data_IF_274034598395
#
_entry.id   IF_274034598395
#
_cell.length_a   1.000
_cell.length_b   1.000
_cell.length_c   1.000
_cell.angle_alpha   90.00
_cell.angle_beta   90.00
_cell.angle_gamma   90.00
#
_symmetry.space_group_name_H-M   'P 1'
#
loop_
_entity.id
_entity.type
_entity.pdbx_description
1 polymer ?
#
# COMPACT_ATOMS: atom_id res chain seq x y z
N UNK A 1 -50.56 14.46 44.21
CA UNK A 1 -49.81 15.02 42.81
C UNK A 1 -48.56 15.68 43.12
N UNK A 2 -47.78 15.33 43.99
CA UNK A 2 -46.21 15.43 43.97
C UNK A 2 -45.42 14.00 43.86
N UNK A 3 -46.13 13.38 44.09
CA UNK A 3 -45.41 12.06 43.42
C UNK A 3 -44.83 11.52 42.01
N UNK A 4 -45.71 12.32 41.05
CA UNK A 4 -45.89 11.89 39.77
C UNK A 4 -44.97 12.85 39.19
N UNK A 5 -44.34 14.26 39.67
CA UNK A 5 -43.71 15.11 38.96
C UNK A 5 -41.73 14.38 39.13
N UNK A 6 -42.00 13.82 40.40
CA UNK A 6 -40.23 13.03 40.66
C UNK A 6 -39.80 11.87 39.23
N UNK A 7 -40.92 11.10 39.64
CA UNK A 7 -40.62 10.02 38.23
C UNK A 7 -40.52 10.69 37.08
N UNK A 8 -40.68 12.01 36.15
CA UNK A 8 -40.69 12.09 34.72
C UNK A 8 -39.57 12.57 35.10
N UNK A 9 -39.46 13.44 36.14
CA UNK A 9 -37.41 14.36 36.22
C UNK A 9 -36.61 13.42 36.16
N UNK A 10 -36.87 11.91 36.81
CA UNK A 10 -35.76 10.63 36.62
C UNK A 10 -35.35 9.68 35.45
N UNK A 11 -36.78 9.98 34.66
CA UNK A 11 -36.92 9.40 33.42
C UNK A 11 -36.20 10.41 32.25
N UNK A 12 -35.91 11.58 32.21
CA UNK A 12 -35.44 12.66 31.08
C UNK A 12 -33.62 12.59 31.27
N UNK A 13 -33.28 12.64 32.83
CA UNK A 13 -32.05 12.14 32.93
C UNK A 13 -31.21 11.13 32.45
N UNK A 14 -32.09 9.97 32.27
CA UNK A 14 -31.98 8.55 32.61
C UNK A 14 -31.45 8.86 30.57
N UNK A 15 -32.98 9.01 29.83
CA UNK A 15 -32.51 9.65 28.72
C UNK A 15 -31.49 10.28 28.00
N UNK A 16 -31.19 11.39 28.53
CA UNK A 16 -30.33 12.13 28.22
C UNK A 16 -28.63 11.65 28.22
N UNK A 17 -29.18 10.68 29.22
CA UNK A 17 -27.55 9.82 29.42
C UNK A 17 -27.11 8.91 28.06
N UNK A 18 -28.15 8.08 28.17
CA UNK A 18 -28.24 7.26 26.81
C UNK A 18 -28.08 8.30 25.34
N UNK A 19 -27.96 8.93 25.44
CA UNK A 19 -27.73 9.86 24.55
C UNK A 19 -26.49 10.33 24.10
N UNK A 20 -25.86 10.76 24.74
CA UNK A 20 -24.94 11.11 25.10
C UNK A 20 -24.01 9.83 24.69
N UNK A 21 -23.95 8.63 25.03
CA UNK A 21 -23.23 7.11 24.99
C UNK A 21 -23.26 7.05 23.78
N UNK A 22 -24.20 7.28 22.52
CA UNK A 22 -24.79 6.76 21.28
C UNK A 22 -23.21 7.79 20.28
N UNK A 23 -23.27 8.95 20.70
CA UNK A 23 -22.42 9.83 19.65
C UNK A 23 -20.84 9.99 19.64
N UNK A 24 -20.17 8.51 20.27
CA UNK A 24 -19.10 8.51 20.69
C UNK A 24 -18.85 6.87 19.89
N UNK A 25 -19.36 7.22 18.81
CA UNK A 25 -19.03 5.47 17.83
C UNK A 25 -18.33 6.72 16.81
N UNK A 26 -16.28 6.32 17.21
CA UNK A 26 -15.68 6.67 16.42
C UNK A 26 -15.20 6.45 15.25
N UNK A 27 -15.59 7.41 14.14
CA UNK A 27 -15.14 6.51 12.46
C UNK A 27 -13.98 5.86 12.35
N UNK A 28 -14.08 4.90 13.22
CA UNK A 28 -12.53 4.25 12.97
C UNK A 28 -12.11 2.98 13.22
N UNK A 29 -13.50 2.22 13.05
CA UNK A 29 -13.99 0.82 12.94
C UNK A 29 -13.70 0.10 11.66
N UNK A 30 -13.27 0.60 10.17
CA UNK A 30 -12.93 0.29 9.14
C UNK A 30 -11.61 -0.10 7.90
N UNK A 31 -10.79 0.27 9.05
CA UNK A 31 -9.15 0.04 8.56
C UNK A 31 -9.04 -1.24 9.13
N UNK A 32 -8.51 -2.63 7.89
CA UNK A 32 -7.86 -3.37 8.88
C UNK A 32 -6.61 -3.25 8.89
N UNK A 33 -5.96 -1.97 8.76
CA UNK A 33 -4.71 -2.23 8.75
C UNK A 33 -4.32 -1.21 9.92
N UNK A 34 -5.42 -0.44 10.65
CA UNK A 34 -4.96 0.03 11.70
C UNK A 34 -5.09 -0.56 12.95
N UNK A 35 -4.10 -0.44 14.09
CA UNK A 35 -3.43 -1.20 14.84
C UNK A 35 -4.29 -0.85 16.23
N UNK A 36 -4.69 -1.87 16.99
CA UNK A 36 -5.73 -1.97 18.16
C UNK A 36 -4.99 -1.49 19.12
N UNK A 37 -3.89 -0.47 19.19
CA UNK A 37 -3.45 0.37 20.31
C UNK A 37 -3.86 1.73 19.83
N UNK A 38 -4.44 2.41 20.81
CA UNK A 38 -4.60 3.49 21.23
C UNK A 38 -3.51 4.99 20.18
N UNK A 39 -4.23 5.34 19.47
CA UNK A 39 -3.20 6.17 18.55
C UNK A 39 -1.98 6.70 18.83
N UNK A 40 -2.19 7.22 19.75
CA UNK A 40 -1.04 8.10 21.23
C UNK A 40 -0.26 6.79 21.56
N UNK A 41 -0.26 5.87 21.47
CA UNK A 41 0.64 4.87 22.27
C UNK A 41 1.60 4.14 21.09
N UNK A 42 0.52 3.84 19.75
CA UNK A 42 1.37 3.17 18.70
C UNK A 42 2.79 3.59 18.38
N UNK A 43 3.81 2.96 18.01
CA UNK A 43 5.28 3.61 17.78
C UNK A 43 4.92 4.50 16.93
N UNK A 44 5.96 5.65 16.53
CA UNK A 44 6.04 6.52 15.89
C UNK A 44 6.81 5.98 15.13
N UNK A 45 6.30 6.88 13.47
CA UNK A 45 6.50 6.87 12.39
C UNK A 45 8.19 6.56 12.40
N UNK A 46 8.56 8.04 13.08
CA UNK A 46 10.25 7.52 13.20
C UNK A 46 10.83 6.20 13.64
N UNK A 47 10.11 5.83 14.62
CA UNK A 47 10.56 4.32 14.98
C UNK A 47 9.95 3.35 14.27
N UNK A 48 8.83 3.41 13.64
CA UNK A 48 8.62 2.59 12.07
C UNK A 48 9.73 2.43 11.39
N UNK A 49 10.32 3.89 10.82
CA UNK A 49 11.34 3.86 9.98
C UNK A 49 12.85 3.19 10.60
N UNK A 50 12.85 3.51 11.36
CA UNK A 50 14.55 2.67 11.96
C UNK A 50 14.81 1.29 12.53
N UNK A 51 13.26 0.65 12.14
CA UNK A 51 12.97 -0.93 12.48
C UNK A 51 12.62 -1.47 10.98
N UNK A 52 11.38 -0.74 10.95
CA UNK A 52 10.93 -1.87 9.65
C UNK A 52 11.31 -1.73 8.23
N UNK A 53 11.61 0.34 7.99
CA UNK A 53 11.97 0.74 6.63
C UNK A 53 13.88 -0.40 6.80
N UNK A 54 14.62 -0.36 8.18
CA UNK A 54 15.58 -0.89 7.83
C UNK A 54 15.81 -2.60 7.49
N UNK A 55 14.82 -2.80 8.27
CA UNK A 55 14.55 -4.59 8.07
C UNK A 55 14.27 -4.86 6.20
N UNK A 56 13.49 -3.90 6.01
CA UNK A 56 13.35 -3.84 4.44
C UNK A 56 14.59 -4.01 3.78
N UNK A 57 15.55 -2.98 4.02
CA UNK A 57 16.87 -3.37 3.54
C UNK A 57 17.69 -4.22 3.53
N UNK A 58 17.47 -4.65 4.54
CA UNK A 58 18.24 -6.41 4.92
C UNK A 58 17.83 -7.25 3.97
N UNK A 59 15.83 -7.30 4.04
CA UNK A 59 15.34 -8.53 2.91
C UNK A 59 15.78 -7.89 1.63
N UNK A 60 15.85 -7.08 1.35
CA UNK A 60 16.43 -6.46 -0.30
C UNK A 60 17.58 -7.33 -0.47
N UNK A 61 18.83 -6.84 0.57
CA UNK A 61 20.05 -7.21 0.35
C UNK A 61 20.09 -8.69 0.03
N UNK A 62 19.13 -9.51 1.03
CA UNK A 62 19.42 -11.11 1.14
C UNK A 62 18.82 -11.50 -0.14
N UNK A 63 17.69 -11.07 -0.79
CA UNK A 63 17.34 -11.59 -1.76
C UNK A 63 17.33 -11.00 -3.14
N UNK A 64 18.76 -9.74 -2.87
CA UNK A 64 19.27 -9.24 -4.41
C UNK A 64 20.33 -10.39 -4.46
N UNK A 65 20.82 -10.80 -3.56
CA UNK A 65 22.21 -11.99 -3.86
C UNK A 65 21.97 -13.24 -4.42
N UNK A 66 20.39 -13.19 -4.15
CA UNK A 66 19.74 -14.80 -5.03
C UNK A 66 18.79 -14.64 -5.88
N UNK A 67 18.40 -13.84 -6.40
CA UNK A 67 17.84 -13.15 -7.67
C UNK A 67 18.65 -12.39 -8.86
N UNK A 68 17.61 -12.25 -9.76
CA UNK A 68 18.04 -11.64 -10.87
C UNK A 68 17.75 -9.87 -10.78
N UNK A 69 17.80 -9.22 -11.49
CA UNK A 69 17.59 -7.90 -11.77
C UNK A 69 16.70 -7.25 -10.59
N UNK A 70 16.84 -6.31 -9.59
CA UNK A 70 15.80 -5.62 -8.89
C UNK A 70 15.83 -4.31 -9.29
N UNK A 71 14.60 -3.79 -9.57
CA UNK A 71 14.13 -2.39 -9.23
C UNK A 71 13.37 -1.86 -8.62
N UNK A 72 13.36 -0.61 -7.99
CA UNK A 72 12.41 0.17 -7.19
C UNK A 72 11.00 0.58 -8.70
N UNK A 73 9.53 0.21 -8.26
CA UNK A 73 8.83 0.22 -9.09
C UNK A 73 7.91 1.65 -8.76
N UNK A 74 7.68 1.94 -7.14
CA UNK A 74 7.10 3.04 -6.79
C UNK A 74 8.13 3.35 -5.70
N UNK A 75 8.89 4.56 -5.51
CA UNK A 75 9.90 4.72 -3.94
C UNK A 75 8.80 5.06 -3.44
N UNK A 76 9.34 5.10 -2.14
CA UNK A 76 8.95 5.57 -0.36
C UNK A 76 8.50 6.35 -0.26
N UNK A 77 7.26 7.21 -0.10
CA UNK A 77 6.60 7.91 0.43
C UNK A 77 5.77 8.29 2.07
N UNK A 78 6.15 9.32 2.63
CA UNK A 78 5.17 9.40 3.93
C UNK A 78 3.85 10.59 3.13
N UNK A 79 2.84 9.91 3.90
CA UNK A 79 1.61 11.17 3.70
C UNK A 79 1.12 11.18 4.57
N UNK A 80 0.62 12.56 5.17
CA UNK A 80 -0.61 13.00 6.51
C UNK A 80 -1.82 11.60 6.52
N UNK A 81 -1.95 11.44 7.92
CA UNK A 81 -3.45 10.79 7.79
C UNK A 81 -3.80 11.54 9.31
N UNK A 82 -4.88 11.11 9.57
CA UNK A 82 -5.60 11.25 11.31
C UNK A 82 -4.60 11.80 12.20
N UNK A 83 -3.98 13.07 12.11
CA UNK A 83 -3.38 13.47 13.27
C UNK A 83 -1.99 12.79 13.26
N UNK A 84 -1.36 12.56 12.49
CA UNK A 84 -0.09 11.75 12.39
C UNK A 84 0.29 11.56 10.70
N UNK A 85 0.98 10.60 10.64
CA UNK A 85 1.66 10.33 9.42
C UNK A 85 1.26 8.53 9.09
N UNK A 86 1.57 8.58 7.47
CA UNK A 86 1.88 6.77 7.40
C UNK A 86 2.67 6.37 6.30
N UNK A 87 3.55 5.79 6.20
CA UNK A 87 4.63 5.35 5.47
C UNK A 87 4.27 4.47 4.63
N UNK A 88 4.52 4.58 3.45
CA UNK A 88 4.40 3.33 2.24
C UNK A 88 6.12 3.14 2.16
N UNK A 89 7.02 2.07 2.37
CA UNK A 89 8.17 1.74 1.78
C UNK A 89 8.35 1.65 0.24
N UNK A 90 9.37 1.88 -0.51
CA UNK A 90 9.60 1.50 -1.97
C UNK A 90 9.14 0.20 -2.15
N UNK A 91 8.30 0.16 -2.91
CA UNK A 91 7.43 -1.10 -4.05
C UNK A 91 8.87 -1.51 -4.85
N UNK A 92 9.60 -2.24 -4.49
CA UNK A 92 10.57 -3.29 -4.51
C UNK A 92 9.78 -4.69 -5.35
N UNK A 93 10.31 -4.77 -6.91
CA UNK A 93 10.25 -5.50 -7.74
C UNK A 93 11.64 -6.42 -7.94
N UNK A 94 10.96 -7.96 -7.89
CA UNK A 94 12.75 -8.74 -8.05
C UNK A 94 12.47 -9.89 -9.08
N UNK A 95 13.25 -9.92 -10.77
CA UNK A 95 13.12 -10.37 -11.49
C UNK A 95 13.54 -12.28 -11.24
N UNK A 96 13.12 -12.44 -12.05
CA UNK A 96 13.28 -14.33 -11.98
C UNK A 96 15.00 -14.18 -12.68
N UNK A 97 15.51 -15.37 -12.18
CA UNK A 97 14.82 -16.52 -11.46
C UNK A 97 15.01 -15.75 -9.85
N UNK A 98 14.34 -15.60 -9.39
CA UNK A 98 13.87 -15.71 -7.75
C UNK A 98 13.22 -16.91 -7.16
N UNK A 99 13.44 -17.82 -6.35
CA UNK A 99 13.11 -18.80 -5.45
C UNK A 99 11.40 -18.26 -4.51
N UNK A 100 10.54 -18.01 -5.06
CA UNK A 100 9.58 -17.71 -4.35
C UNK A 100 8.82 -17.85 -2.94
N UNK A 101 9.16 -19.31 -2.81
CA UNK A 101 8.93 -19.85 -1.48
C UNK A 101 10.24 -19.45 -0.64
N UNK A 102 11.21 -19.91 -0.97
CA UNK A 102 12.07 -19.35 -0.15
C UNK A 102 12.28 -18.01 0.40
N UNK A 103 11.82 -16.80 -0.64
CA UNK A 103 11.58 -15.22 -0.79
C UNK A 103 10.81 -15.19 0.27
N UNK A 104 9.20 -15.58 0.52
CA UNK A 104 8.43 -15.61 0.96
C UNK A 104 8.47 -15.95 2.40
N UNK A 105 9.59 -17.03 3.04
CA UNK A 105 10.06 -17.55 4.15
C UNK A 105 10.68 -16.67 4.68
N UNK A 106 11.58 -15.89 4.49
CA UNK A 106 12.64 -15.32 4.64
C UNK A 106 11.84 -14.06 4.88
N UNK A 107 10.73 -13.47 4.12
CA UNK A 107 9.97 -12.83 4.78
C UNK A 107 9.51 -12.94 6.26
N UNK A 108 9.05 -13.90 6.03
CA UNK A 108 7.93 -14.11 7.25
C UNK A 108 9.17 -14.48 8.50
N UNK A 109 10.14 -14.94 8.37
CA UNK A 109 11.00 -14.50 9.64
C UNK A 109 11.24 -13.39 9.92
N UNK A 110 12.38 -12.71 8.95
CA UNK A 110 12.63 -11.24 8.92
C UNK A 110 11.80 -10.56 9.61
N UNK A 111 10.42 -10.37 8.85
CA UNK A 111 9.21 -9.59 9.56
C UNK A 111 8.73 -9.47 10.78
N UNK A 112 8.81 -10.72 11.36
CA UNK A 112 7.88 -11.15 12.31
C UNK A 112 9.08 -10.49 13.95
N UNK A 113 10.71 -10.86 13.02
CA UNK A 113 11.07 -10.10 14.46
C UNK A 113 11.07 -8.31 14.70
N UNK A 114 10.31 -7.86 13.58
CA UNK A 114 10.06 -6.23 14.25
C UNK A 114 8.45 -5.84 14.08
N UNK A 115 7.87 -7.46 14.71
CA UNK A 115 6.59 -7.05 15.23
C UNK A 115 5.20 -7.49 14.26
N UNK A 116 5.35 -7.90 13.10
CA UNK A 116 4.91 -8.18 12.07
C UNK A 116 4.00 -9.81 11.82
N UNK A 117 3.34 -10.05 12.85
CA UNK A 117 3.77 -11.65 13.41
C UNK A 117 2.52 -11.70 12.82
N UNK A 118 1.19 -11.56 12.71
CA UNK A 118 -0.18 -11.90 11.74
C UNK A 118 -0.56 -11.62 10.66
N UNK A 119 -0.05 -13.21 10.20
CA UNK A 119 -0.40 -13.63 8.63
C UNK A 119 -1.27 -13.38 8.24
N UNK A 120 -2.22 -12.99 6.81
CA UNK A 120 -3.59 -12.98 6.55
C UNK A 120 -3.34 -13.44 5.07
N UNK A 121 -4.15 -13.95 4.07
CA UNK A 121 -3.68 -13.96 2.91
C UNK A 121 -2.48 -14.68 2.57
N UNK A 122 -2.13 -15.58 3.55
CA UNK A 122 -1.05 -16.73 2.39
C UNK A 122 -1.38 -17.96 1.50
N UNK A 123 -1.30 -17.31 0.45
CA UNK A 123 -1.81 -18.39 -0.59
C UNK A 123 -0.60 -18.67 -1.70
N UNK A 124 -0.32 -18.79 -3.01
CA UNK A 124 -0.13 -18.75 -4.19
C UNK A 124 0.10 -17.43 -4.40
N UNK A 125 -0.31 -16.98 -4.35
CA UNK A 125 -0.23 -15.57 -5.06
C UNK A 125 0.33 -14.59 -4.22
N UNK A 126 0.62 -14.33 -3.02
CA UNK A 126 1.37 -13.81 -1.93
C UNK A 126 0.83 -13.97 -0.30
N UNK A 127 1.66 -12.75 0.42
CA UNK A 127 1.16 -12.86 1.72
C UNK A 127 0.98 -11.36 2.41
N UNK A 128 0.13 -11.29 3.34
CA UNK A 128 0.20 -9.81 4.08
C UNK A 128 0.76 -10.55 5.60
N UNK A 129 1.42 -9.88 6.07
CA UNK A 129 2.17 -9.95 7.69
C UNK A 129 1.62 -8.33 7.93
N UNK A 130 1.13 -8.42 9.18
CA UNK A 130 0.30 -7.20 9.94
C UNK A 130 1.18 -7.33 11.30
N UNK A 131 1.10 -6.24 11.54
CA UNK A 131 1.31 -5.84 12.97
C UNK A 131 0.12 -4.98 13.82
N UNK A 132 -0.34 -5.91 14.32
CA UNK A 132 -1.76 -6.49 15.30
C UNK A 132 -2.36 -4.90 15.95
N UNK A 133 -0.80 -4.22 16.82
CA UNK A 133 -0.29 -3.19 17.75
C UNK A 133 -0.85 -1.96 17.33
N UNK A 134 0.66 -1.97 16.51
CA UNK A 134 0.54 -0.36 16.10
C UNK A 134 0.04 -0.11 14.91
N UNK A 135 -0.37 -1.11 13.88
CA UNK A 135 -0.82 -1.24 12.33
C UNK A 135 -0.11 -0.62 11.52
N UNK A 136 -0.60 -1.11 10.30
CA UNK A 136 0.19 -1.57 9.14
C UNK A 136 0.90 -2.90 8.57
N UNK A 137 1.36 -3.12 7.51
CA UNK A 137 1.21 -4.60 6.77
C UNK A 137 2.76 -4.49 5.80
N UNK A 138 2.99 -5.90 5.92
CA UNK A 138 4.33 -5.95 4.54
C UNK A 138 3.33 -6.92 3.68
N UNK A 139 3.45 -6.52 2.55
CA UNK A 139 3.10 -7.08 1.21
C UNK A 139 3.65 -8.10 0.71
N UNK A 140 3.79 -9.24 0.77
CA UNK A 140 4.56 -9.95 -0.32
C UNK A 140 3.96 -10.82 -1.61
N UNK A 141 4.08 -10.14 -2.94
CA UNK A 141 3.35 -10.47 -3.60
C UNK A 141 4.06 -11.43 -4.58
N UNK A 142 3.27 -12.63 -5.35
CA UNK A 142 4.15 -12.97 -5.89
C UNK A 142 3.48 -13.05 -7.74
N UNK A 143 4.29 -12.40 -8.72
CA UNK A 143 3.69 -12.15 -9.92
C UNK A 143 3.71 -13.08 -10.94
N UNK A 144 3.59 -14.06 -10.62
CA UNK A 144 4.14 -15.71 -11.77
C UNK A 144 5.75 -15.38 -12.02
N UNK A 145 5.39 -15.60 -13.40
CA UNK A 145 6.42 -15.56 -14.36
C UNK A 145 7.30 -13.89 -14.19
N UNK A 146 6.82 -12.98 -13.38
CA UNK A 146 7.41 -11.61 -13.49
C UNK A 146 8.11 -11.43 -12.23
N UNK A 147 8.52 -12.53 -11.29
CA UNK A 147 9.08 -12.34 -9.84
C UNK A 147 8.18 -12.04 -8.75
N UNK A 148 9.15 -11.59 -7.72
CA UNK A 148 8.02 -10.87 -6.55
C UNK A 148 7.93 -9.47 -6.72
N UNK A 149 7.20 -9.39 -5.47
CA UNK A 149 6.87 -7.94 -5.31
C UNK A 149 6.86 -7.53 -3.76
N UNK A 150 7.43 -6.51 -2.95
CA UNK A 150 7.66 -6.47 -1.72
C UNK A 150 7.41 -4.94 -1.25
N UNK A 151 6.71 -4.56 -0.97
CA UNK A 151 6.64 -3.46 0.26
C UNK A 151 5.95 -3.17 1.21
N UNK A 152 6.19 -2.47 2.81
CA UNK A 152 5.57 -2.00 3.50
C UNK A 152 4.85 -0.68 4.06
N UNK A 153 3.47 -0.86 4.42
CA UNK A 153 3.17 0.15 5.23
C UNK A 153 2.76 0.43 6.38
N UNK A 154 3.07 1.54 6.97
CA UNK A 154 3.31 1.90 8.35
C UNK A 154 1.99 2.00 9.13
N UNK A 155 0.70 1.53 8.57
CA UNK A 155 -0.45 2.58 8.95
C UNK A 155 -0.43 3.74 9.60
N UNK A 156 -1.55 4.48 9.95
CA UNK A 156 -1.38 5.65 10.89
C UNK A 156 -0.27 5.61 12.40
N UNK A 157 0.47 6.38 12.24
CA UNK A 157 1.17 6.94 13.71
C UNK A 157 1.47 7.92 13.95
N UNK A 158 1.70 8.55 15.18
CA UNK A 158 2.10 9.37 15.73
C UNK A 158 3.64 9.80 15.25
N UNK A 159 4.10 11.49 15.28
CA UNK A 159 5.45 11.78 15.33
C UNK A 159 6.05 11.49 16.66
N UNK A 160 7.20 11.12 16.70
CA UNK A 160 7.95 10.92 17.96
C UNK A 160 7.99 12.31 18.95
N UNK A 161 7.97 13.51 18.50
CA UNK A 161 8.65 14.94 19.09
C UNK A 161 7.55 16.10 18.47
N UNK A 162 6.02 15.45 17.41
CA UNK A 162 5.71 16.68 16.65
C UNK A 162 6.14 17.33 15.00
N UNK A 163 7.10 16.95 15.10
CA UNK A 163 8.25 16.97 13.59
C UNK A 163 7.74 16.34 12.49
N UNK A 164 7.10 17.26 11.38
CA UNK A 164 6.83 16.43 9.84
C UNK A 164 7.81 15.79 9.27
N UNK A 165 7.65 14.44 9.07
CA UNK A 165 8.64 13.29 8.77
C UNK A 165 9.05 13.50 7.61
N UNK A 166 8.03 14.32 6.73
CA UNK A 166 8.18 14.13 5.47
C UNK A 166 9.49 15.41 5.12
N UNK A 167 9.75 16.48 5.76
CA UNK A 167 10.85 17.32 5.65
C UNK A 167 12.12 16.80 6.22
N UNK A 168 12.66 15.62 7.05
CA UNK A 168 13.60 15.02 7.82
C UNK A 168 13.99 13.93 6.82
N UNK A 169 13.23 13.56 6.46
CA UNK A 169 13.42 12.16 5.79
C UNK A 169 14.75 12.24 4.98
N UNK A 170 15.18 11.27 4.81
CA UNK A 170 16.35 10.89 3.87
C UNK A 170 15.85 9.83 3.37
N UNK A 171 15.92 9.17 2.17
CA UNK A 171 15.33 8.05 1.90
C UNK A 171 16.50 7.22 2.06
N UNK A 172 16.43 5.61 2.38
CA UNK A 172 17.45 4.98 3.17
C UNK A 172 18.59 4.98 1.51
N UNK A 173 19.85 4.02 1.74
CA UNK A 173 20.67 3.78 0.50
C UNK A 173 20.53 3.13 -0.02
N UNK A 174 19.47 1.78 0.42
CA UNK A 174 19.37 0.78 -0.35
C UNK A 174 18.22 0.78 -1.11
N UNK A 175 17.40 2.05 -0.85
CA UNK A 175 16.55 2.40 -2.14
C UNK A 175 17.48 3.05 -3.25
N UNK A 176 18.12 4.06 -3.03
CA UNK A 176 18.26 5.10 -3.84
C UNK A 176 19.69 3.95 -4.63
N UNK A 177 19.94 3.07 -4.22
CA UNK A 177 21.18 2.14 -4.84
C UNK A 177 20.84 1.29 -5.76
N UNK A 178 19.18 1.08 -5.97
CA UNK A 178 18.35 0.60 -6.77
C UNK A 178 18.45 1.46 -7.46
N UNK A 179 18.51 0.86 -9.56
CA UNK A 179 17.58 1.16 -10.36
C UNK A 179 15.99 1.36 -10.27
N UNK A 180 15.42 2.65 -11.01
CA UNK A 180 13.97 2.71 -10.94
C UNK A 180 13.34 1.82 -12.32
N UNK A 181 12.21 1.36 -11.99
CA UNK A 181 11.76 0.77 -13.20
C UNK A 181 11.53 2.01 -13.86
N UNK A 182 11.96 1.51 -15.01
CA UNK A 182 11.46 3.19 -16.76
C UNK A 182 10.37 1.97 -17.42
N UNK A 183 9.29 2.16 -17.59
CA UNK A 183 8.67 1.54 -18.62
C UNK A 183 9.26 1.60 -20.22
N UNK A 184 8.97 0.77 -20.54
CA UNK A 184 9.70 1.03 -22.34
C UNK A 184 8.85 2.05 -22.57
N UNK A 185 10.15 2.67 -23.49
CA UNK A 185 9.02 3.88 -24.18
C UNK A 185 8.46 2.98 -25.58
N UNK A 186 7.00 3.00 -25.55
CA UNK A 186 6.36 2.72 -26.94
C UNK A 186 6.60 3.39 -27.78
N UNK A 187 7.40 3.39 -28.77
CA UNK A 187 7.16 4.25 -29.81
C UNK A 187 5.96 3.99 -30.61
N UNK A 188 5.00 4.95 -30.84
CA UNK A 188 3.65 5.22 -31.63
C UNK A 188 3.88 4.33 -32.19
N UNK A 189 3.33 3.07 -32.45
CA UNK A 189 3.04 2.66 -33.72
C UNK A 189 2.40 3.69 -34.81
N UNK A 190 2.95 4.08 -36.12
CA UNK A 190 2.18 4.91 -36.80
C UNK A 190 1.02 4.67 -37.36
N UNK A 191 -0.08 5.20 -37.11
CA UNK A 191 -1.39 4.43 -37.57
C UNK A 191 -1.24 3.60 -39.06
N UNK A 192 -1.49 2.76 -38.74
CA UNK A 192 -1.98 1.54 -39.82
C UNK A 192 -2.41 2.24 -41.20
N UNK A 193 -1.93 2.44 -42.27
CA UNK A 193 -2.13 2.89 -43.64
C UNK A 193 -3.76 2.30 -43.90
N UNK A 194 -5.02 3.54 -43.73
CA UNK A 194 -5.94 2.59 -44.00
C UNK A 194 -6.21 2.10 -45.39
N UNK A 195 -6.93 1.33 -46.20
CA UNK A 195 -7.15 1.38 -47.22
C UNK A 195 -7.19 2.54 -48.24
N UNK A 196 -6.04 2.42 -49.11
CA UNK A 196 -6.06 3.54 -50.26
C UNK A 196 -7.98 3.71 -51.36
N UNK A 197 -8.04 4.86 -50.97
CA UNK A 197 -9.48 5.14 -51.81
C UNK A 197 -9.57 4.44 -53.11
N UNK A 198 -10.65 3.29 -53.44
CA UNK A 198 -10.41 2.54 -54.84
C UNK A 198 -10.61 4.32 -55.98
N UNK A 199 -10.02 3.87 -56.42
CA UNK A 199 -10.01 4.88 -57.73
C UNK A 199 -11.63 4.84 -58.20
N UNK A 200 -12.21 5.80 -58.70
CA UNK A 200 -13.46 5.88 -59.47
C UNK A 200 -13.25 5.52 -60.67
N UNK A 201 -13.64 4.36 -61.12
CA UNK A 201 -13.44 3.29 -62.74
C UNK A 201 -14.59 4.51 -63.18
N UNK A 202 -14.20 5.10 -64.35
CA UNK A 202 -15.47 6.19 -65.24
C UNK A 202 -16.36 5.07 -66.21
N UNK A 203 -17.58 5.10 -65.99
CA UNK A 203 -17.88 4.36 -67.29
C UNK A 203 -17.61 4.59 -67.90
N UNK A 204 -17.70 3.46 -69.20
CA UNK A 204 -17.13 3.10 -70.58
C UNK A 204 -18.34 3.97 -70.92
N UNK A 205 -18.32 5.35 -71.79
CA UNK A 205 -19.56 5.76 -72.74
C UNK A 205 -19.81 4.97 -74.29
N UNK A 206 -20.53 3.65 -74.26
CA UNK A 206 -21.00 2.95 -75.31
C UNK A 206 -21.43 3.98 -76.65
N UNK A 207 -20.63 3.85 -77.70
CA UNK A 207 -21.23 4.22 -79.37
C UNK A 207 -22.50 3.73 -79.53
N UNK A 208 -23.49 5.30 -79.95
CA UNK A 208 -24.51 5.15 -80.86
C UNK A 208 -24.54 4.44 -82.26
N UNK A 209 -25.23 3.54 -82.34
CA UNK A 209 -25.14 3.10 -83.54
C UNK A 209 -26.05 3.85 -84.76
N UNK A 210 -25.53 4.30 -85.47
CA UNK A 210 -26.34 5.40 -87.08
C UNK A 210 -26.67 4.55 -87.95
#
# INVERSE_FOLDING_TARGET
MRRLRACLTSLAIVMALVATVSCARTEDEDNWWDGSAPFKERQSIQAYQEVVEARMGEYVTLVKANSGPIVVRVPSIIVSCRGGYEMTTAIVAFEMPVDGEWAKALAKEMFAEVGLTTITNDDEDGMFLHDETNGGFVNFGLNGDRGVALYATSGCRPSRDGTDPRTTRTRPQWETDIPRYRPPTTTPTPPKAGPTPATPTTPAVSPTPG
#
